data_IF_521034982215
#
_entry.id   IF_521034982215
#
_cell.length_a   1.000
_cell.length_b   1.000
_cell.length_c   1.000
_cell.angle_alpha   90.00
_cell.angle_beta   90.00
_cell.angle_gamma   90.00
#
_symmetry.space_group_name_H-M   'P 1'
#
loop_
_entity.id
_entity.type
_entity.pdbx_description
1 polymer ?
#
# COMPACT_ATOMS: atom_id res chain seq x y z
N UNK A 1 -2.22 9.97 -14.34
CA UNK A 1 -2.21 8.45 -13.89
C UNK A 1 -2.30 7.94 -12.63
N UNK A 2 -3.15 7.45 -11.76
CA UNK A 2 -3.22 7.73 -10.63
C UNK A 2 -2.72 5.90 -10.04
N UNK A 3 -1.92 6.66 -9.18
CA UNK A 3 -1.03 5.54 -8.30
C UNK A 3 -1.99 3.96 -8.12
N UNK A 4 -1.78 2.84 -8.30
CA UNK A 4 -2.82 2.60 -7.32
C UNK A 4 -2.64 1.71 -5.43
N UNK A 5 -1.21 2.18 -5.38
CA UNK A 5 -1.05 2.68 -4.18
C UNK A 5 -1.83 3.92 -3.60
N UNK A 6 -1.89 4.55 -3.82
CA UNK A 6 -2.95 6.07 -3.59
C UNK A 6 -3.76 5.43 -3.34
N UNK A 7 -4.87 5.01 -4.22
CA UNK A 7 -5.85 4.41 -4.32
C UNK A 7 -6.68 3.63 -3.39
N UNK A 8 -5.36 2.91 -3.32
CA UNK A 8 -5.41 1.46 -1.35
C UNK A 8 -5.65 2.55 -0.27
N UNK A 9 -5.11 3.30 -0.50
CA UNK A 9 -4.52 4.52 0.66
C UNK A 9 -5.86 5.12 0.95
N UNK A 10 -6.38 6.01 -0.28
CA UNK A 10 -7.43 6.92 -0.06
C UNK A 10 -8.77 6.06 0.56
N UNK A 11 -8.82 4.95 -0.56
CA UNK A 11 -9.75 3.68 -0.03
C UNK A 11 -10.02 3.36 1.78
N UNK A 12 -8.18 3.06 2.24
CA UNK A 12 -8.80 2.90 3.97
C UNK A 12 -8.63 4.31 4.77
N UNK A 13 -9.36 5.29 3.86
CA UNK A 13 -9.46 6.90 4.85
C UNK A 13 -7.88 7.88 5.14
N UNK A 14 -6.73 7.11 3.98
CA UNK A 14 -5.51 7.89 3.96
C UNK A 14 -5.83 9.20 3.26
N UNK A 15 -6.42 10.23 3.21
CA UNK A 15 -6.36 11.10 2.57
C UNK A 15 -5.27 12.15 2.17
N UNK A 16 -4.42 12.02 3.64
CA UNK A 16 -3.22 12.47 3.81
C UNK A 16 -2.18 11.38 4.11
N UNK A 17 -1.37 10.78 3.58
CA UNK A 17 -0.47 9.65 4.55
C UNK A 17 0.81 10.43 4.54
N UNK A 18 1.04 10.63 5.96
CA UNK A 18 2.34 11.39 6.85
C UNK A 18 3.17 9.89 7.42
N UNK A 19 3.79 9.35 7.00
CA UNK A 19 4.40 8.07 7.15
C UNK A 19 5.24 8.59 8.61
N UNK A 20 5.45 7.82 9.59
CA UNK A 20 5.80 8.31 11.08
C UNK A 20 7.48 7.67 10.33
N UNK A 21 8.73 7.92 11.65
CA UNK A 21 9.92 7.56 11.15
C UNK A 21 9.42 6.29 11.52
N UNK A 22 8.85 5.59 12.53
CA UNK A 22 9.14 4.29 13.09
C UNK A 22 8.04 3.22 11.62
N UNK A 23 7.37 3.98 11.02
CA UNK A 23 6.55 3.48 9.91
C UNK A 23 8.04 3.49 8.59
N UNK A 24 9.18 4.27 8.41
CA UNK A 24 9.65 3.97 7.34
C UNK A 24 10.76 3.45 8.10
N UNK A 25 10.87 3.44 8.98
CA UNK A 25 12.08 1.87 9.59
C UNK A 25 11.79 0.51 9.33
N UNK A 26 10.23 0.26 9.61
CA UNK A 26 9.89 -0.79 9.37
C UNK A 26 10.06 -1.28 7.86
N UNK A 27 9.69 0.06 6.93
CA UNK A 27 9.41 -0.46 5.85
C UNK A 27 10.63 -0.44 4.91
N UNK A 28 12.10 0.13 5.67
CA UNK A 28 13.66 0.18 5.22
C UNK A 28 13.28 1.06 3.99
N UNK A 29 12.53 2.51 4.35
CA UNK A 29 12.88 3.39 3.14
C UNK A 29 13.16 4.77 3.25
N UNK A 30 13.40 5.68 2.37
CA UNK A 30 13.09 7.09 3.26
C UNK A 30 11.72 7.90 3.17
N UNK A 31 11.42 8.67 3.67
CA UNK A 31 10.08 9.39 3.33
C UNK A 31 10.37 9.89 2.14
N UNK A 32 11.21 10.49 1.03
CA UNK A 32 10.94 10.42 0.07
C UNK A 32 10.52 9.56 -1.30
N UNK A 33 11.34 8.38 -0.90
CA UNK A 33 11.04 7.15 -1.36
C UNK A 33 9.55 6.91 -1.07
N UNK A 34 9.00 6.58 0.13
CA UNK A 34 7.73 6.47 0.30
C UNK A 34 6.95 7.15 -0.77
N UNK A 35 6.76 8.85 -0.41
CA UNK A 35 6.05 9.61 -1.35
C UNK A 35 6.06 9.31 -2.96
N UNK A 36 7.99 9.08 -3.19
CA UNK A 36 7.82 8.71 -4.95
C UNK A 36 7.00 7.36 -5.32
N UNK A 37 7.05 6.20 -4.12
CA UNK A 37 6.36 5.24 -4.27
C UNK A 37 4.87 5.11 -4.55
N UNK A 38 3.98 5.85 -3.97
CA UNK A 38 2.82 6.40 -3.30
C UNK A 38 2.07 7.41 -4.39
N UNK A 39 2.97 8.90 -4.75
CA UNK A 39 2.48 9.76 -5.53
C UNK A 39 2.72 9.75 -7.17
N UNK A 40 3.68 8.21 -7.49
CA UNK A 40 4.16 7.56 -8.75
C UNK A 40 4.91 8.15 -9.35
N UNK A 41 5.81 9.73 -8.54
CA UNK A 41 6.56 10.32 -8.45
C UNK A 41 8.10 10.02 -9.20
N UNK A 42 8.21 10.27 -10.61
CA UNK A 42 9.70 9.66 -11.48
C UNK A 42 9.97 8.54 -12.41
N UNK A 43 8.41 7.83 -12.17
CA UNK A 43 8.74 6.74 -12.93
C UNK A 43 9.32 6.03 -12.27
N UNK A 44 9.81 5.18 -11.52
CA UNK A 44 10.99 4.77 -10.84
C UNK A 44 9.77 3.54 -9.88
N UNK A 45 10.40 2.46 -10.70
CA UNK A 45 9.76 1.21 -10.41
C UNK A 45 9.84 0.48 -8.73
N UNK A 46 8.41 -0.08 -8.04
CA UNK A 46 8.94 -0.17 -7.13
C UNK A 46 9.91 -1.92 -7.27
N UNK A 47 10.78 -2.00 -5.97
CA UNK A 47 11.60 -3.20 -6.08
C UNK A 47 10.61 -4.49 -5.68
N UNK A 48 10.80 -5.80 -5.49
CA UNK A 48 10.34 -6.62 -4.85
C UNK A 48 10.28 -6.20 -3.37
N UNK A 49 11.40 -6.20 -3.11
CA UNK A 49 11.13 -6.26 -1.33
C UNK A 49 10.44 -5.40 -0.98
N UNK A 50 10.45 -3.63 -1.77
CA UNK A 50 9.76 -2.84 -0.95
C UNK A 50 7.96 -2.84 -1.19
N UNK A 51 7.60 -3.92 -2.09
CA UNK A 51 6.29 -4.24 -2.48
C UNK A 51 6.20 -5.18 -1.31
N UNK A 52 7.05 -6.11 -1.01
CA UNK A 52 6.86 -7.10 0.09
C UNK A 52 6.78 -6.33 1.27
N UNK A 53 7.54 -5.66 1.90
CA UNK A 53 7.80 -4.82 2.87
C UNK A 53 6.15 -3.85 3.31
N UNK A 54 5.64 -3.03 2.19
CA UNK A 54 4.40 -2.92 1.91
C UNK A 54 2.82 -3.29 2.15
N UNK A 55 3.06 -4.86 1.59
CA UNK A 55 2.14 -5.60 1.32
C UNK A 55 1.97 -6.48 3.14
N UNK A 56 3.65 -6.48 3.71
CA UNK A 56 3.41 -6.79 5.05
C UNK A 56 2.67 -5.80 6.74
N UNK A 57 3.41 -4.46 5.69
CA UNK A 57 2.63 -3.52 6.80
C UNK A 57 1.17 -3.14 6.67
N UNK A 58 0.80 -3.02 5.18
CA UNK A 58 -0.89 -3.16 4.97
C UNK A 58 -1.62 -4.34 5.32
N UNK A 59 -1.19 -5.41 5.31
CA UNK A 59 -1.55 -6.68 6.63
C UNK A 59 -2.13 -6.41 7.74
N UNK A 60 -0.65 -5.84 8.78
CA UNK A 60 -0.62 -5.36 9.79
C UNK A 60 -1.40 -3.88 10.50
N UNK A 61 -1.93 -3.20 9.93
CA UNK A 61 -2.67 -2.30 10.72
C UNK A 61 -4.04 -2.63 9.93
N UNK A 62 -4.47 -3.32 9.10
CA UNK A 62 -5.69 -3.85 8.64
C UNK A 62 -5.56 -5.02 9.08
N UNK A 63 -6.55 -5.96 10.11
CA UNK A 63 -7.01 -7.17 10.12
C UNK A 63 -7.91 -7.37 8.79
N UNK A 64 -7.12 -7.59 7.95
CA UNK A 64 -7.74 -7.91 6.65
C UNK A 64 -8.00 -9.53 6.51
N UNK A 65 -9.12 -9.81 6.40
CA UNK A 65 -8.62 -11.66 6.15
C UNK A 65 -8.48 -11.73 4.89
N UNK A 66 -7.17 -12.21 4.50
CA UNK A 66 -6.83 -12.32 3.44
C UNK A 66 -7.42 -13.53 2.30
N UNK A 67 -8.74 -14.00 3.08
CA UNK A 67 -9.50 -14.32 2.03
C UNK A 67 -9.75 -14.01 0.40
N UNK A 68 -9.00 -12.59 0.57
CA UNK A 68 -9.88 -11.50 -0.56
C UNK A 68 -8.86 -11.53 -1.83
N UNK A 69 -7.65 -12.42 -1.55
CA UNK A 69 -6.52 -12.09 -2.52
C UNK A 69 -6.20 -13.60 -2.68
N UNK A 70 -6.98 -14.77 -2.96
CA UNK A 70 -6.99 -15.90 -3.75
C UNK A 70 -7.35 -15.92 -5.16
N UNK A 71 -6.62 -16.92 -5.74
CA UNK A 71 -6.03 -17.27 -6.94
C UNK A 71 -7.09 -16.80 -8.39
N UNK A 72 -7.92 -16.87 -8.31
CA UNK A 72 -9.30 -16.68 -9.10
C UNK A 72 -9.89 -15.65 -9.24
N UNK A 73 -9.56 -14.78 -10.10
CA UNK A 73 -10.28 -13.44 -10.67
C UNK A 73 -12.33 -13.34 -10.24
N UNK A 74 -12.53 -13.67 -9.05
CA UNK A 74 -13.85 -13.06 -9.16
C UNK A 74 -14.54 -12.37 -8.33
N UNK A 75 -15.30 -11.70 -8.41
CA UNK A 75 -15.51 -10.45 -7.96
C UNK A 75 -16.31 -10.49 -6.80
N UNK A 76 -16.20 -10.33 -5.81
CA UNK A 76 -17.17 -9.71 -4.08
C UNK A 76 -18.21 -8.17 -4.53
N UNK A 77 -19.39 -9.05 -4.68
CA UNK A 77 -20.48 -8.51 -4.50
C UNK A 77 -20.45 -8.39 -2.75
N UNK A 78 -20.48 -6.73 -2.63
CA UNK A 78 -20.66 -6.19 -1.27
C UNK A 78 -22.60 -6.55 -1.03
N UNK A 79 -23.09 -7.14 0.10
CA UNK A 79 -24.44 -7.11 0.87
C UNK A 79 -24.25 -6.11 1.62
N UNK A 80 -25.21 -5.49 2.17
CA UNK A 80 -25.63 -4.61 3.28
C UNK A 80 -25.99 -5.45 4.31
#
# INVERSE_FOLDING_TARGET
MENRLQKIFTQWGFEKLSPTDALLEKLDMTRKRFFQLVENKGNQEMTVSEQLRLQAWLKSIHKIDMRLFDEAGTQLKIQD
#
